data_IF_466215177065
#
_entry.id   IF_466215177065
#
_cell.length_a   1.000
_cell.length_b   1.000
_cell.length_c   1.000
_cell.angle_alpha   90.00
_cell.angle_beta   90.00
_cell.angle_gamma   90.00
#
_symmetry.space_group_name_H-M   'P 1'
#
loop_
_entity.id
_entity.type
_entity.pdbx_description
1 polymer ?
#
# COMPACT_ATOMS: atom_id res chain seq x y z
N UNK A 1 -8.62 11.86 2.71
CA UNK A 1 -8.28 12.31 4.08
C UNK A 1 -8.52 14.01 3.96
N UNK A 2 -8.20 14.57 2.79
CA UNK A 2 -8.38 16.74 2.90
C UNK A 2 -9.85 16.75 3.17
N UNK A 3 -10.96 16.22 3.17
CA UNK A 3 -12.41 16.60 3.17
C UNK A 3 -12.46 15.99 5.20
N UNK A 4 -11.84 14.60 5.06
CA UNK A 4 -11.77 14.65 6.69
C UNK A 4 -11.10 15.93 7.33
N UNK A 5 -10.36 16.50 7.11
CA UNK A 5 -9.36 17.58 7.67
C UNK A 5 -10.00 18.92 7.53
N UNK A 6 -10.76 19.38 6.27
CA UNK A 6 -11.65 20.24 6.42
C UNK A 6 -12.58 20.23 7.35
N UNK A 7 -13.57 18.87 7.50
CA UNK A 7 -14.48 18.96 8.60
C UNK A 7 -13.82 19.15 9.85
N UNK A 8 -13.39 18.40 9.82
CA UNK A 8 -12.51 18.71 11.48
C UNK A 8 -12.28 20.15 12.05
N UNK A 9 -11.04 20.82 11.19
CA UNK A 9 -10.17 21.44 11.40
C UNK A 9 -10.28 22.62 10.87
N UNK A 10 -11.47 22.74 9.55
CA UNK A 10 -11.97 24.25 8.92
C UNK A 10 -10.60 24.37 8.04
N UNK A 11 -9.97 23.46 7.38
CA UNK A 11 -8.72 23.64 6.76
C UNK A 11 -9.21 22.54 5.40
N UNK A 12 -8.81 23.74 4.04
CA UNK A 12 -9.76 22.64 2.81
C UNK A 12 -8.76 22.27 2.09
N UNK A 13 -7.30 22.91 2.38
CA UNK A 13 -6.33 22.48 1.09
C UNK A 13 -5.12 22.03 2.35
N UNK A 14 -5.12 21.14 3.24
CA UNK A 14 -4.76 20.71 4.38
C UNK A 14 -3.13 20.13 3.87
N UNK A 15 -3.19 19.48 2.87
CA UNK A 15 -2.43 18.41 2.08
C UNK A 15 -1.51 18.82 0.74
N UNK A 16 -1.93 20.12 0.28
CA UNK A 16 -1.71 20.78 -1.00
C UNK A 16 -0.10 20.88 -1.32
N UNK A 17 0.06 21.01 0.17
CA UNK A 17 2.16 21.20 -0.07
C UNK A 17 2.80 19.82 0.42
N UNK A 18 1.85 19.09 0.53
CA UNK A 18 2.54 17.44 1.12
C UNK A 18 2.67 16.39 0.01
N UNK A 19 3.79 16.21 -0.40
CA UNK A 19 3.77 14.90 -1.38
C UNK A 19 3.28 13.46 -0.59
N UNK A 20 2.09 13.72 -1.33
CA UNK A 20 1.11 12.28 -1.15
C UNK A 20 1.71 10.85 -1.41
N UNK A 21 2.25 10.81 -3.03
CA UNK A 21 2.51 9.31 -3.40
C UNK A 21 3.49 8.40 -2.24
N UNK A 22 3.41 7.43 -1.98
CA UNK A 22 4.73 6.68 -1.20
C UNK A 22 4.45 7.00 0.19
N UNK A 23 3.92 7.71 0.54
CA UNK A 23 4.00 7.88 2.30
C UNK A 23 3.10 7.11 2.96
N UNK A 24 3.03 7.20 4.35
CA UNK A 24 1.52 6.09 5.05
C UNK A 24 1.09 7.18 5.46
N UNK A 25 0.19 7.00 5.78
CA UNK A 25 -1.20 7.93 6.17
C UNK A 25 -1.11 8.39 7.51
N UNK A 26 -0.50 7.73 8.33
CA UNK A 26 0.07 8.44 9.67
C UNK A 26 1.30 9.36 9.44
N UNK A 27 1.97 9.47 8.27
CA UNK A 27 2.92 10.68 7.93
C UNK A 27 2.38 11.81 7.55
N UNK A 28 1.53 11.33 6.40
CA UNK A 28 0.80 12.49 6.06
C UNK A 28 0.13 13.16 6.96
N UNK A 29 -0.66 12.55 7.54
CA UNK A 29 -1.95 12.99 8.86
C UNK A 29 -0.73 14.12 9.92
N UNK A 30 0.50 13.54 10.62
CA UNK A 30 1.52 14.19 11.21
C UNK A 30 2.14 14.95 10.64
N UNK A 31 2.76 15.19 9.34
CA UNK A 31 2.67 16.29 8.39
C UNK A 31 1.65 17.41 8.41
N UNK A 32 0.32 16.76 7.99
CA UNK A 32 -0.61 18.21 7.96
C UNK A 32 -0.27 18.95 9.17
N UNK A 33 -0.85 18.03 10.21
CA UNK A 33 -0.99 18.78 11.85
C UNK A 33 -0.01 19.56 12.10
N UNK A 34 1.07 19.48 12.03
CA UNK A 34 2.56 20.09 11.99
C UNK A 34 2.77 20.91 11.40
N UNK A 35 2.23 21.11 10.18
CA UNK A 35 2.11 22.70 9.06
C UNK A 35 1.35 23.33 9.43
N UNK A 36 0.14 23.00 9.99
CA UNK A 36 -0.80 24.30 10.39
C UNK A 36 -0.95 24.29 11.67
N UNK A 37 0.06 24.11 12.77
CA UNK A 37 0.36 23.92 14.09
C UNK A 37 -0.23 23.67 15.35
N UNK A 38 -1.18 22.60 14.98
CA UNK A 38 -2.27 21.69 15.18
C UNK A 38 -1.58 20.24 16.47
N UNK A 39 -2.06 20.33 17.40
CA UNK A 39 -1.56 19.09 18.37
C UNK A 39 -1.38 18.27 18.01
N UNK A 40 -0.40 17.07 17.95
CA UNK A 40 -0.22 15.60 17.37
C UNK A 40 -0.50 14.83 18.78
N UNK A 41 -1.93 15.03 19.58
CA UNK A 41 -2.29 13.89 20.33
C UNK A 41 -3.11 12.41 20.30
N UNK A 42 -3.26 11.85 20.63
CA UNK A 42 -4.16 10.55 20.07
C UNK A 42 -5.42 11.33 19.70
N UNK A 43 -6.10 11.94 20.73
CA UNK A 43 -7.56 12.11 20.53
C UNK A 43 -7.89 12.92 19.12
N UNK A 44 -6.78 14.12 18.70
CA UNK A 44 -6.81 14.30 17.11
C UNK A 44 -6.48 13.27 16.02
N UNK A 45 -5.49 12.24 15.83
CA UNK A 45 -5.11 11.12 15.47
C UNK A 45 -6.04 10.40 15.47
N UNK A 46 -6.87 9.78 16.31
CA UNK A 46 -8.02 9.01 15.98
C UNK A 46 -9.43 9.82 15.43
N UNK A 47 -9.75 10.96 16.03
CA UNK A 47 -10.83 11.21 15.38
C UNK A 47 -10.94 11.74 13.71
N UNK A 48 -9.64 12.28 13.57
CA UNK A 48 -9.23 12.10 12.19
C UNK A 48 -9.09 11.58 11.34
N UNK A 49 -8.67 9.65 12.16
CA UNK A 49 -8.76 8.67 11.38
C UNK A 49 -10.48 8.08 10.86
N UNK A 50 -11.14 8.41 11.94
CA UNK A 50 -12.81 7.63 12.14
C UNK A 50 -13.50 8.70 11.12
N UNK A 51 -13.07 10.08 10.86
CA UNK A 51 -13.94 10.84 9.72
C UNK A 51 -13.73 10.12 8.71
N UNK A 52 -11.74 9.95 8.34
CA UNK A 52 -11.14 9.90 7.23
C UNK A 52 -12.05 8.24 6.83
N UNK A 53 -12.13 7.58 7.67
CA UNK A 53 -12.93 5.91 7.40
C UNK A 53 -14.17 6.46 7.01
N UNK A 54 -15.22 7.31 7.29
CA UNK A 54 -16.63 7.46 7.01
C UNK A 54 -16.25 7.96 5.78
N UNK A 55 -15.59 9.19 5.32
CA UNK A 55 -15.32 9.47 3.93
C UNK A 55 -15.07 8.39 2.80
N UNK A 56 -14.18 7.72 3.41
CA UNK A 56 -13.59 6.53 2.45
C UNK A 56 -14.73 5.54 1.86
N UNK A 57 -15.78 5.33 3.73
CA UNK A 57 -16.64 4.73 2.78
C UNK A 57 -17.46 5.11 2.17
N UNK A 58 -18.35 6.53 2.01
CA UNK A 58 -19.32 6.92 1.51
C UNK A 58 -18.71 6.97 -0.21
N UNK A 59 -17.01 7.06 -0.49
CA UNK A 59 -16.65 7.21 -1.38
C UNK A 59 -16.67 5.99 -2.48
N UNK A 60 -16.62 4.98 -1.77
CA UNK A 60 -16.56 3.75 -2.31
C UNK A 60 -17.88 3.13 -2.11
N UNK A 61 -19.25 3.81 -2.17
CA UNK A 61 -20.20 3.47 -2.28
C UNK A 61 -21.06 4.61 -3.54
N UNK A 62 -20.01 5.50 -3.72
CA UNK A 62 -20.24 5.93 -4.90
C UNK A 62 -20.03 5.13 -6.22
N UNK A 63 -20.46 5.36 -7.90
CA UNK A 63 -20.27 4.72 -9.04
C UNK A 63 -18.81 5.57 -9.25
N UNK A 64 -17.63 4.89 -9.83
CA UNK A 64 -16.71 5.24 -9.92
C UNK A 64 -16.69 6.88 -11.17
N UNK A 65 -15.48 8.18 -11.23
CA UNK A 65 -15.51 8.76 -11.92
C UNK A 65 -15.93 8.01 -13.58
N UNK A 66 -16.29 8.57 -14.55
CA UNK A 66 -16.32 8.08 -15.87
C UNK A 66 -15.09 7.79 -16.10
N UNK A 67 -14.39 8.44 -15.79
CA UNK A 67 -12.51 9.07 -16.34
C UNK A 67 -11.45 8.42 -15.68
N UNK A 68 -12.01 7.49 -14.44
CA UNK A 68 -11.16 7.14 -13.50
C UNK A 68 -10.80 5.36 -14.05
N UNK A 69 -9.87 4.76 -14.04
CA UNK A 69 -9.41 3.60 -14.11
C UNK A 69 -9.94 3.11 -12.73
N UNK A 70 -11.55 2.50 -13.52
CA UNK A 70 -12.37 2.08 -12.20
C UNK A 70 -12.15 0.74 -11.90
N UNK A 71 -11.40 0.28 -11.09
CA UNK A 71 -11.46 -0.94 -10.64
C UNK A 71 -10.00 -1.41 -10.83
N UNK A 72 -9.77 -2.60 -10.75
CA UNK A 72 -8.67 -3.79 -10.85
C UNK A 72 -7.90 -3.20 -11.89
N UNK A 73 -6.02 -3.08 -11.94
CA UNK A 73 -5.52 -2.68 -12.67
C UNK A 73 -5.15 -4.37 -13.77
N UNK A 74 -4.86 -4.25 -15.05
CA UNK A 74 -4.73 -5.28 -15.93
C UNK A 74 -3.68 -6.56 -14.97
N UNK A 75 -4.10 -7.47 -15.51
CA UNK A 75 -3.29 -8.70 -14.69
C UNK A 75 -3.53 -9.20 -13.05
N UNK A 76 -3.95 -8.13 -12.70
CA UNK A 76 -4.12 -8.66 -11.02
C UNK A 76 -4.88 -9.40 -10.35
N UNK A 77 -5.97 -10.00 -10.70
CA UNK A 77 -6.54 -11.00 -9.98
C UNK A 77 -6.15 -12.45 -10.46
N UNK A 78 -5.40 -12.43 -12.26
CA UNK A 78 -4.59 -14.06 -12.74
C UNK A 78 -3.73 -13.98 -11.54
N UNK A 79 -2.80 -13.02 -11.66
CA UNK A 79 -1.40 -13.50 -11.00
C UNK A 79 -1.98 -13.28 -9.05
N UNK A 80 -2.80 -12.56 -8.64
CA UNK A 80 -3.50 -13.13 -7.44
C UNK A 80 -3.72 -14.36 -7.07
N UNK A 81 -4.40 -14.97 -8.02
CA UNK A 81 -5.51 -16.06 -8.05
C UNK A 81 -4.12 -17.25 -8.42
N UNK A 82 -3.41 -17.52 -9.04
CA UNK A 82 -2.17 -17.95 -9.51
C UNK A 82 -1.52 -17.87 -8.27
N UNK A 83 -0.85 -17.24 -7.72
CA UNK A 83 0.04 -16.84 -6.21
C UNK A 83 -0.47 -17.91 -5.58
N UNK A 84 -2.13 -17.49 -5.23
CA UNK A 84 -2.50 -18.32 -4.00
C UNK A 84 -3.60 -19.34 -4.28
N UNK A 85 -2.50 -19.73 -5.11
CA UNK A 85 -2.69 -21.41 -5.46
C UNK A 85 -1.85 -22.39 -5.33
N UNK A 86 -0.66 -21.70 -4.60
CA UNK A 86 0.47 -22.28 -4.41
C UNK A 86 0.76 -22.10 -2.98
N UNK A 87 1.02 -23.55 -2.54
CA UNK A 87 1.12 -23.65 -0.97
C UNK A 87 2.76 -23.26 -0.75
N UNK A 88 3.41 -23.14 -1.55
CA UNK A 88 4.97 -22.23 -1.23
C UNK A 88 5.06 -20.66 -1.10
N UNK A 89 3.99 -20.16 -1.49
CA UNK A 89 3.70 -18.88 -1.59
C UNK A 89 2.95 -18.10 -0.60
N UNK A 90 3.20 -16.89 0.13
CA UNK A 90 2.58 -16.21 1.06
C UNK A 90 2.26 -15.00 0.60
N UNK A 91 0.92 -14.82 0.61
CA UNK A 91 0.30 -13.18 0.39
C UNK A 91 0.28 -12.03 1.21
N UNK A 92 0.94 -11.22 1.27
CA UNK A 92 0.98 -10.03 2.19
C UNK A 92 0.74 -8.82 1.74
N UNK A 93 0.18 -7.96 2.15
CA UNK A 93 -0.13 -6.12 1.90
C UNK A 93 1.07 -5.65 2.27
N UNK A 94 1.78 -4.81 1.59
CA UNK A 94 2.75 -3.76 2.65
C UNK A 94 2.07 -2.36 1.83
N UNK A 95 1.61 -1.53 2.80
CA UNK A 95 0.98 -0.43 2.53
C UNK A 95 1.17 0.99 3.70
N UNK A 96 1.07 2.31 3.09
CA UNK A 96 0.80 2.82 3.47
C UNK A 96 -0.41 3.65 4.54
N UNK A 97 -1.19 2.80 3.90
CA UNK A 97 -3.33 3.21 4.28
C UNK A 97 -2.85 2.62 5.62
N UNK A 98 -3.81 3.05 6.48
CA UNK A 98 -4.74 2.60 8.05
C UNK A 98 -4.90 1.12 7.44
N UNK A 99 -4.81 0.21 7.79
CA UNK A 99 -5.72 -0.88 7.79
C UNK A 99 -6.60 -1.18 7.57
N UNK A 100 -7.68 -0.52 8.54
CA UNK A 100 -9.12 -0.47 8.20
C UNK A 100 -9.39 -0.02 6.41
N UNK A 101 -8.70 1.22 6.48
CA UNK A 101 -8.89 1.50 4.85
C UNK A 101 -8.10 1.14 3.89
N UNK A 102 -7.26 0.38 3.87
CA UNK A 102 -6.80 -1.18 3.16
C UNK A 102 -7.53 -2.01 2.75
N UNK A 103 -8.23 -2.38 3.89
CA UNK A 103 -9.08 -3.66 3.84
C UNK A 103 -10.16 -3.34 3.08
N UNK A 104 -10.92 -2.08 3.53
CA UNK A 104 -11.96 -1.46 2.62
C UNK A 104 -12.10 -1.56 1.28
N UNK A 105 -11.21 -0.85 0.96
CA UNK A 105 -10.68 -0.53 -0.98
C UNK A 105 -10.81 -2.24 -1.20
N UNK A 106 -9.86 -3.24 -0.46
CA UNK A 106 -10.03 -3.98 -1.29
C UNK A 106 -10.98 -5.54 -1.02
N UNK A 107 -11.56 -4.96 0.05
CA UNK A 107 -13.27 -5.82 -0.09
C UNK A 107 -13.95 -5.03 -1.20
N UNK A 108 -14.14 -3.63 -1.27
CA UNK A 108 -15.00 -2.85 -2.57
C UNK A 108 -14.71 -3.87 -3.88
N UNK A 109 -13.51 -4.48 -4.07
CA UNK A 109 -12.54 -5.22 -5.04
C UNK A 109 -12.59 -6.22 -5.39
N UNK A 110 -13.01 -7.11 -4.09
CA UNK A 110 -13.08 -8.37 -3.58
C UNK A 110 -11.77 -9.30 -3.58
N UNK A 111 -10.61 -8.33 -3.27
CA UNK A 111 -9.00 -8.71 -3.59
C UNK A 111 -9.13 -8.95 -2.15
N UNK A 112 -9.72 -8.86 -1.15
CA UNK A 112 -9.16 -9.20 0.13
C UNK A 112 -9.40 -10.22 1.03
N UNK A 113 -9.87 -11.00 0.16
CA UNK A 113 -9.21 -12.96 0.25
C UNK A 113 -8.20 -13.46 0.16
N UNK A 114 -7.45 -12.65 -0.71
CA UNK A 114 -6.09 -13.34 -1.25
C UNK A 114 -5.10 -12.67 -0.24
N UNK A 115 -5.51 -11.98 0.86
CA UNK A 115 -4.57 -11.46 2.12
C UNK A 115 -4.95 -12.22 3.26
N UNK A 116 -6.66 -12.55 3.78
CA UNK A 116 -7.27 -12.72 4.92
C UNK A 116 -7.13 -14.29 6.01
N UNK A 117 -6.27 -15.17 5.08
CA UNK A 117 -5.51 -16.15 5.58
C UNK A 117 -4.60 -16.84 5.81
N UNK A 118 -3.68 -16.24 6.76
CA UNK A 118 -3.69 -15.57 7.95
C UNK A 118 -3.55 -14.32 7.10
N UNK A 119 -4.37 -13.08 7.95
CA UNK A 119 -3.79 -12.03 7.41
C UNK A 119 -2.90 -11.47 7.42
N UNK A 120 -2.10 -11.18 6.74
CA UNK A 120 -0.26 -10.83 6.35
C UNK A 120 -0.26 -9.51 5.76
N UNK A 121 0.59 -9.08 6.43
CA UNK A 121 0.77 -7.52 5.79
C UNK A 121 1.27 -5.91 7.02
N UNK A 122 1.76 -5.41 6.61
CA UNK A 122 2.21 -4.34 7.19
C UNK A 122 1.28 -2.54 6.61
N UNK A 123 1.08 -2.02 7.40
CA UNK A 123 0.03 -1.12 7.89
C UNK A 123 0.43 0.31 7.41
N UNK A 124 -0.19 1.09 7.23
CA UNK A 124 0.81 2.81 7.82
C UNK A 124 0.12 3.34 8.90
N UNK A 125 -0.81 2.44 9.79
CA UNK A 125 -1.31 3.03 11.42
C UNK A 125 0.35 2.64 12.17
N UNK A 126 1.05 2.25 12.23
CA UNK A 126 1.89 1.73 13.47
C UNK A 126 3.67 2.45 12.83
N UNK A 127 3.34 3.09 12.10
CA UNK A 127 4.65 3.66 11.32
C UNK A 127 4.46 5.11 10.29
N UNK A 128 5.71 5.92 10.59
CA UNK A 128 5.73 6.87 9.88
C UNK A 128 6.68 6.74 8.78
N UNK A 129 7.56 6.02 9.30
CA UNK A 129 8.52 5.14 8.29
C UNK A 129 8.65 4.23 7.57
N UNK A 130 7.73 4.43 6.30
CA UNK A 130 8.12 3.34 4.88
C UNK A 130 8.79 2.90 5.05
N UNK A 131 10.31 2.54 5.12
CA UNK A 131 10.87 1.26 5.60
C UNK A 131 10.80 0.62 6.59
N UNK A 132 10.05 0.96 7.35
CA UNK A 132 10.07 -0.05 8.40
C UNK A 132 8.76 -1.07 8.15
N UNK A 133 8.25 -0.88 7.22
CA UNK A 133 7.03 -1.74 7.00
C UNK A 133 7.51 -3.31 6.77
N UNK A 134 8.31 -3.61 5.33
CA UNK A 134 8.62 -4.98 5.27
C UNK A 134 9.11 -5.76 6.42
N UNK A 135 9.91 -5.18 6.90
CA UNK A 135 10.26 -5.74 8.42
C UNK A 135 9.76 -6.40 9.27
N UNK A 136 8.30 -5.62 9.38
CA UNK A 136 7.09 -5.87 10.38
C UNK A 136 6.28 -6.87 9.63
N UNK A 137 6.20 -6.60 8.45
CA UNK A 137 5.25 -7.93 7.40
C UNK A 137 6.14 -9.49 7.59
N UNK A 138 7.33 -9.61 7.61
CA UNK A 138 8.53 -10.21 7.77
C UNK A 138 7.92 -11.29 9.18
N UNK A 139 7.93 -10.23 10.01
CA UNK A 139 7.95 -10.86 11.42
C UNK A 139 6.15 -11.14 11.66
N UNK A 140 5.50 -10.86 11.68
CA UNK A 140 4.28 -10.93 11.72
C UNK A 140 3.98 -12.32 10.35
N UNK A 141 4.66 -12.74 9.68
CA UNK A 141 4.74 -14.12 9.23
C UNK A 141 5.16 -15.07 10.02
N UNK A 142 6.21 -14.86 10.85
CA UNK A 142 6.73 -15.95 11.92
C UNK A 142 5.69 -15.99 13.21
N UNK A 143 5.09 -14.77 13.07
CA UNK A 143 4.29 -14.63 14.39
C UNK A 143 2.67 -15.04 14.39
N UNK A 144 2.71 -15.43 13.19
CA UNK A 144 1.46 -16.34 12.50
C UNK A 144 1.62 -17.54 12.61
N UNK A 145 2.22 -18.31 12.88
CA UNK A 145 3.18 -19.56 12.74
C UNK A 145 3.11 -20.19 11.55
N UNK A 146 3.98 -19.09 10.57
CA UNK A 146 3.81 -19.53 9.41
C UNK A 146 5.60 -19.71 9.19
N UNK A 147 6.41 -20.03 8.17
CA UNK A 147 7.60 -20.58 7.98
C UNK A 147 8.78 -19.47 8.46
N UNK A 148 9.75 -19.72 8.24
CA UNK A 148 10.71 -18.76 8.73
C UNK A 148 10.85 -18.19 6.86
N UNK A 149 10.60 -16.93 7.33
CA UNK A 149 11.51 -15.80 6.17
C UNK A 149 12.20 -15.30 6.21
N UNK A 150 13.04 -15.17 5.38
CA UNK A 150 13.96 -14.17 5.31
C UNK A 150 13.58 -12.91 4.34
N UNK A 151 14.17 -11.56 4.58
CA UNK A 151 13.95 -10.61 3.49
C UNK A 151 14.35 -11.14 2.14
N UNK A 152 15.70 -12.08 1.77
CA UNK A 152 15.70 -12.62 0.46
C UNK A 152 15.07 -13.37 0.12
N UNK A 153 13.97 -14.18 0.79
CA UNK A 153 13.05 -15.13 0.36
C UNK A 153 11.53 -14.09 0.02
N UNK A 154 11.59 -12.71 0.40
CA UNK A 154 10.43 -11.59 0.08
C UNK A 154 10.50 -10.49 -1.27
N UNK A 155 9.55 -10.67 -2.10
CA UNK A 155 9.43 -9.89 -2.94
C UNK A 155 8.61 -8.86 -2.58
N UNK A 156 8.58 -6.97 -3.33
CA UNK A 156 8.11 -6.06 -3.28
C UNK A 156 7.68 -6.13 -4.46
N UNK A 157 6.30 -6.21 -4.40
CA UNK A 157 5.67 -5.52 -5.90
C UNK A 157 4.51 -3.95 -5.78
N UNK A 158 5.33 -2.98 -6.21
CA UNK A 158 4.66 -2.39 -6.17
C UNK A 158 4.73 -0.68 -7.50
N UNK A 159 4.43 0.44 -6.98
CA UNK A 159 4.00 1.35 -8.53
C UNK A 159 5.09 2.68 -8.34
N UNK A 160 5.82 2.88 -6.88
CA UNK A 160 6.44 3.82 -6.46
C UNK A 160 7.72 3.37 -6.40
N UNK A 161 8.69 4.50 -6.31
CA UNK A 161 10.21 4.56 -6.15
C UNK A 161 10.22 4.46 -4.36
N UNK A 162 9.74 4.40 -3.67
CA UNK A 162 9.10 4.36 -2.23
C UNK A 162 9.39 2.81 -2.13
N UNK A 163 8.49 2.25 -3.08
CA UNK A 163 8.22 0.10 -2.64
C UNK A 163 9.69 -0.23 -3.02
N UNK A 164 10.59 0.64 -4.31
CA UNK A 164 11.82 -0.03 -4.45
C UNK A 164 12.83 0.29 -3.14
N UNK A 165 12.59 1.22 -2.61
CA UNK A 165 13.73 1.70 -1.65
C UNK A 165 12.98 1.03 -0.32
N UNK A 166 12.09 0.59 -0.39
CA UNK A 166 11.23 -0.65 1.39
C UNK A 166 12.06 -1.56 0.37
N UNK A 167 11.97 -2.34 -0.46
CA UNK A 167 12.85 -3.49 -0.72
C UNK A 167 14.05 -3.61 -0.86
N UNK A 168 14.87 -2.27 -1.12
CA UNK A 168 15.92 -2.63 -0.73
C UNK A 168 16.66 -2.30 0.58
N UNK A 169 15.68 -1.05 1.20
CA UNK A 169 16.06 -1.08 2.86
C UNK A 169 16.23 -2.20 3.18
N UNK A 170 15.10 -3.52 3.14
CA UNK A 170 14.92 -4.20 4.38
C UNK A 170 15.74 -5.73 3.44
N UNK A 171 16.45 -5.57 1.80
CA UNK A 171 17.18 -6.81 1.98
C UNK A 171 16.33 -8.02 0.79
N UNK A 172 14.78 -6.83 0.23
CA UNK A 172 14.25 -8.03 -0.73
C UNK A 172 14.38 -7.54 -2.01
N UNK A 173 13.73 -8.26 -3.22
CA UNK A 173 14.00 -8.08 -4.00
C UNK A 173 12.34 -7.39 -4.48
N UNK A 174 12.86 -6.52 -5.76
CA UNK A 174 11.72 -5.16 -6.10
C UNK A 174 11.52 -5.26 -7.12
N UNK A 175 9.89 -6.02 -7.33
CA UNK A 175 9.47 -5.94 -8.95
C UNK A 175 8.46 -4.74 -8.95
N UNK A 176 8.72 -3.18 -9.73
CA UNK A 176 7.92 -2.58 -10.04
C UNK A 176 7.20 -2.88 -11.30
N UNK A 177 5.71 -1.46 -10.91
CA UNK A 177 4.68 -1.55 -12.32
C UNK A 177 4.72 -0.57 -12.65
N UNK A 178 4.44 0.06 -13.50
CA UNK A 178 4.22 1.55 -14.18
C UNK A 178 3.04 2.12 -14.31
N UNK A 179 2.03 1.63 -13.65
CA UNK A 179 0.71 1.72 -13.23
C UNK A 179 0.48 2.78 -12.64
N UNK A 180 1.39 3.39 -11.80
CA UNK A 180 0.68 4.38 -11.16
C UNK A 180 1.21 6.08 -11.72
N UNK A 181 1.98 6.97 -10.90
CA UNK A 181 1.96 8.33 -11.57
C UNK A 181 3.78 8.28 -12.09
N UNK A 182 4.52 6.95 -11.84
CA UNK A 182 5.68 7.10 -12.06
C UNK A 182 5.75 5.96 -13.22
N UNK A 183 6.84 6.70 -14.38
CA UNK A 183 7.21 5.94 -15.24
C UNK A 183 8.41 4.78 -15.09
N UNK A 184 7.97 3.45 -16.06
CA UNK A 184 8.48 2.89 -15.97
C UNK A 184 10.35 2.99 -16.28
N UNK A 185 10.60 4.11 -16.79
CA UNK A 185 12.11 4.39 -16.96
C UNK A 185 12.90 5.44 -15.50
N UNK A 186 11.74 5.94 -14.87
CA UNK A 186 11.95 6.39 -13.23
C UNK A 186 11.84 5.38 -12.53
N UNK A 187 11.32 4.01 -12.62
CA UNK A 187 11.06 3.29 -11.50
C UNK A 187 12.44 2.69 -11.80
N UNK A 188 12.66 2.02 -13.32
CA UNK A 188 14.23 1.99 -13.77
C UNK A 188 15.04 2.62 -12.53
N UNK A 189 15.41 3.57 -13.24
CA UNK A 189 16.58 4.73 -12.25
C UNK A 189 16.36 4.61 -10.82
N UNK A 190 15.34 4.54 -10.06
CA UNK A 190 15.51 4.05 -8.65
C UNK A 190 16.08 2.71 -8.90
N UNK A 191 16.34 2.12 -9.44
CA UNK A 191 17.04 0.56 -9.14
C UNK A 191 16.22 -0.84 -8.98
N UNK A 192 14.68 -0.66 -9.50
CA UNK A 192 14.04 -1.55 -9.60
C UNK A 192 14.73 -2.70 -9.95
N UNK A 193 14.81 -4.10 -9.28
CA UNK A 193 15.36 -5.03 -10.17
C UNK A 193 14.47 -5.27 -11.05
N UNK A 194 13.28 -6.01 -11.32
CA UNK A 194 12.61 -5.93 -12.71
C UNK A 194 11.47 -4.91 -12.46
N UNK A 195 10.98 -4.19 -13.73
CA UNK A 195 10.18 -3.16 -14.13
C UNK A 195 8.86 -3.89 -15.19
N UNK A 196 7.63 -3.78 -14.96
CA UNK A 196 6.99 -4.26 -15.74
C UNK A 196 5.95 -2.95 -16.12
N UNK A 197 5.50 -2.72 -17.14
CA UNK A 197 4.31 -1.69 -17.47
C UNK A 197 3.04 -2.18 -16.73
N UNK A 198 2.81 -3.27 -16.52
CA UNK A 198 1.62 -3.60 -16.00
C UNK A 198 1.46 -4.81 -15.94
N UNK A 199 0.23 -5.71 -15.22
CA UNK A 199 1.08 -7.19 -15.46
C UNK A 199 0.22 -7.91 -15.91
N UNK A 200 -0.32 -7.59 -17.12
CA UNK A 200 -1.00 -8.01 -18.13
C UNK A 200 -0.79 -9.62 -17.98
N UNK A 201 1.03 -9.58 -18.68
CA UNK A 201 1.64 -10.83 -18.97
C UNK A 201 2.22 -11.09 -17.71
N UNK A 202 0.75 -12.17 -17.03
CA UNK A 202 1.34 -12.89 -15.79
C UNK A 202 2.55 -13.81 -16.38
N UNK A 203 2.40 -14.42 -16.65
CA UNK A 203 3.78 -15.13 -17.19
C UNK A 203 5.03 -15.08 -16.82
N UNK A 204 5.29 -14.18 -17.37
CA UNK A 204 6.63 -12.95 -17.79
C UNK A 204 6.74 -12.60 -16.01
N UNK A 205 5.45 -12.33 -15.27
CA UNK A 205 5.49 -11.46 -13.90
C UNK A 205 5.59 -12.88 -12.91
N UNK A 206 4.86 -13.98 -12.75
CA UNK A 206 5.29 -14.86 -12.08
C UNK A 206 6.88 -15.67 -12.33
N UNK A 207 7.49 -15.75 -13.76
CA UNK A 207 8.93 -16.16 -13.77
C UNK A 207 9.69 -15.10 -13.15
N UNK A 208 9.34 -14.17 -13.01
CA UNK A 208 10.40 -12.68 -12.21
C UNK A 208 9.98 -13.09 -10.76
N UNK A 209 8.96 -13.65 -10.13
CA UNK A 209 8.79 -13.56 -8.90
C UNK A 209 9.20 -15.03 -7.87
N UNK A 210 9.24 -15.99 -8.90
CA UNK A 210 9.97 -17.15 -8.59
C UNK A 210 11.38 -18.15 -9.24
N UNK A 211 12.20 -17.50 -8.91
CA UNK A 211 13.47 -17.11 -9.06
C UNK A 211 14.43 -17.60 -7.93
#
# INVERSE_FOLDING_TARGET
>A
MSRAFHELFGIADAFGSIPLPGRTDAWLLASALEIHGLPRDDAHVLTFRDAYLRDLARELEQPPPSNALNGVLPGVCPLLETLASRDTVHLGLLTGNYEVAARMKLEHFDLWRYFSSPALGAFGDHTLDRNLLLPRAIAQVAASGGPSVTPADAVVIGDTPFDVAVAKHGGARSVAVATGSHSAEALRASGADVVFEDLSDTPAVLASLIT
#
